data_IF_224914401624
#
_entry.id   IF_224914401624
#
_cell.length_a   1.000
_cell.length_b   1.000
_cell.length_c   1.000
_cell.angle_alpha   90.00
_cell.angle_beta   90.00
_cell.angle_gamma   90.00
#
_symmetry.space_group_name_H-M   'P 1'
#
loop_
_entity.id
_entity.type
_entity.pdbx_description
1 polymer ?
#
# COMPACT_ATOMS: atom_id res chain seq x y z
N UNK A 1 -3.98 14.98 14.38
CA UNK A 1 -3.52 14.06 15.44
C UNK A 1 -3.69 15.01 17.05
N UNK A 2 -3.06 15.67 16.88
CA UNK A 2 -3.21 16.58 18.07
C UNK A 2 -4.49 17.04 18.66
N UNK A 3 -6.02 17.34 17.79
CA UNK A 3 -7.18 17.19 18.77
C UNK A 3 -7.49 15.82 19.15
N UNK A 4 -6.72 14.71 18.93
CA UNK A 4 -7.61 13.54 19.40
C UNK A 4 -7.09 13.60 20.29
N UNK A 5 -5.86 13.27 20.63
CA UNK A 5 -4.95 12.82 21.33
C UNK A 5 -5.24 14.12 22.47
N UNK A 6 -5.06 15.46 22.72
CA UNK A 6 -5.70 16.49 23.41
C UNK A 6 -6.72 16.04 24.18
N UNK A 7 -7.83 15.12 23.69
CA UNK A 7 -9.29 14.70 23.89
C UNK A 7 -8.47 13.63 24.84
N UNK A 8 -7.77 12.95 24.81
CA UNK A 8 -7.39 11.71 25.58
C UNK A 8 -7.05 12.19 26.96
N UNK A 9 -7.13 11.13 28.50
CA UNK A 9 -6.04 11.53 29.57
C UNK A 9 -5.20 11.90 29.28
N UNK A 10 -4.36 12.74 30.33
CA UNK A 10 -3.52 12.99 30.59
C UNK A 10 -2.44 12.00 30.65
N UNK A 11 -2.22 10.74 31.99
CA UNK A 11 -1.84 9.93 32.17
C UNK A 11 -2.29 8.39 30.99
N UNK A 12 -1.80 8.72 30.03
CA UNK A 12 -2.27 7.94 29.09
C UNK A 12 -0.69 7.16 28.14
N UNK A 13 -0.79 5.82 28.00
CA UNK A 13 0.42 4.96 26.95
C UNK A 13 0.08 5.37 25.76
N UNK A 14 1.24 5.87 24.97
CA UNK A 14 1.32 5.97 23.61
C UNK A 14 2.40 5.20 22.77
N UNK A 15 1.10 4.25 22.19
CA UNK A 15 2.51 2.84 21.31
C UNK A 15 2.39 3.76 20.19
N UNK A 16 3.73 3.84 19.25
CA UNK A 16 3.36 4.18 17.93
C UNK A 16 3.98 2.76 16.67
N UNK A 17 3.62 2.54 16.06
CA UNK A 17 4.11 1.19 15.30
C UNK A 17 4.21 2.05 13.48
N UNK A 18 5.49 1.65 13.22
CA UNK A 18 5.70 1.80 11.47
C UNK A 18 6.68 1.01 11.03
N UNK A 19 6.50 0.68 9.47
CA UNK A 19 7.60 -0.14 8.89
C UNK A 19 8.32 0.84 8.64
N UNK A 20 8.31 2.17 8.65
CA UNK A 20 9.08 2.84 8.24
C UNK A 20 9.26 4.16 9.43
N UNK A 21 10.40 4.98 9.29
CA UNK A 21 10.63 5.75 10.93
C UNK A 21 11.74 7.33 10.10
N UNK A 22 10.84 7.88 8.77
CA UNK A 22 11.41 9.12 8.71
C UNK A 22 11.39 10.11 9.60
N UNK A 23 12.26 11.35 9.52
CA UNK A 23 12.77 12.28 10.62
C UNK A 23 10.74 12.98 11.12
N UNK A 24 10.71 13.39 10.13
CA UNK A 24 8.84 13.59 10.57
C UNK A 24 7.97 12.80 12.02
N UNK A 25 8.50 11.39 11.42
CA UNK A 25 7.66 10.38 12.30
C UNK A 25 8.23 10.53 14.07
N UNK A 26 9.37 10.95 13.34
CA UNK A 26 10.64 11.19 14.69
C UNK A 26 10.00 12.40 15.73
N UNK A 27 9.98 13.47 14.70
CA UNK A 27 9.61 14.75 15.21
C UNK A 27 7.75 14.31 15.80
N UNK A 28 7.02 13.75 15.34
CA UNK A 28 5.70 13.50 16.02
C UNK A 28 5.74 12.67 16.72
N UNK A 29 7.00 11.88 17.06
CA UNK A 29 6.64 11.10 18.44
C UNK A 29 7.14 11.89 19.44
N UNK A 30 8.84 13.03 19.17
CA UNK A 30 8.94 13.78 20.09
C UNK A 30 7.73 14.56 20.55
N UNK A 31 6.56 15.34 19.93
CA UNK A 31 5.51 16.10 20.29
C UNK A 31 4.33 15.48 21.32
N UNK A 32 4.04 14.16 20.83
CA UNK A 32 3.13 13.58 21.38
C UNK A 32 3.71 12.23 22.88
N UNK A 33 4.69 11.79 22.86
CA UNK A 33 5.44 10.77 23.75
C UNK A 33 5.58 11.29 24.32
N UNK A 34 5.47 10.71 25.78
CA UNK A 34 6.41 11.29 26.87
C UNK A 34 7.72 11.04 26.52
N UNK A 35 9.05 12.04 27.16
CA UNK A 35 10.13 12.00 27.56
C UNK A 35 10.67 10.96 27.65
N UNK A 36 10.30 9.84 28.52
CA UNK A 36 11.28 8.78 28.67
C UNK A 36 10.30 7.90 27.26
N UNK A 37 9.89 7.96 26.61
CA UNK A 37 9.48 6.59 25.29
C UNK A 37 10.75 6.10 24.84
N UNK A 38 10.41 4.75 25.01
CA UNK A 38 11.47 3.55 24.21
C UNK A 38 11.24 3.95 22.57
N UNK A 39 12.56 3.79 22.31
CA UNK A 39 12.41 3.47 20.46
C UNK A 39 13.02 1.99 20.18
N UNK A 40 12.03 1.20 19.63
CA UNK A 40 12.81 -0.14 19.07
C UNK A 40 12.68 -0.33 17.56
N UNK A 41 13.63 -0.78 17.03
CA UNK A 41 13.82 -1.00 15.71
C UNK A 41 14.06 -2.62 15.71
N UNK A 42 13.30 -3.21 14.60
CA UNK A 42 13.49 -4.93 14.39
C UNK A 42 14.15 -4.76 12.85
N UNK A 43 15.81 -5.11 12.40
CA UNK A 43 15.85 -5.10 10.89
C UNK A 43 17.37 -4.11 11.02
N UNK A 44 17.00 -3.44 10.09
CA UNK A 44 18.18 -2.70 9.76
C UNK A 44 17.76 -0.75 10.16
N UNK A 45 18.01 -0.14 10.55
CA UNK A 45 17.72 1.23 11.06
C UNK A 45 18.08 2.25 9.88
N UNK A 46 18.24 1.48 8.62
CA UNK A 46 18.04 2.23 7.37
C UNK A 46 16.43 1.76 6.43
N UNK A 47 16.22 2.40 5.27
CA UNK A 47 14.63 1.90 4.90
C UNK A 47 15.43 0.52 4.23
N UNK A 48 14.56 -0.79 4.89
CA UNK A 48 15.18 -1.73 4.16
C UNK A 48 13.49 -2.23 3.67
N UNK A 49 13.55 -2.12 2.07
CA UNK A 49 12.46 -3.58 1.88
C UNK A 49 12.25 -5.15 2.46
N UNK A 50 11.35 -5.62 2.64
CA UNK A 50 11.21 -7.11 3.52
C UNK A 50 12.11 -8.10 2.42
N UNK A 51 13.36 -8.84 3.55
CA UNK A 51 14.14 -9.90 2.70
C UNK A 51 13.53 -10.75 1.77
N UNK A 52 12.26 -11.33 2.17
CA UNK A 52 11.72 -12.36 1.61
C UNK A 52 11.11 -11.69 0.35
N UNK A 53 10.78 -10.33 -0.18
CA UNK A 53 10.44 -9.61 -1.41
C UNK A 53 11.38 -9.75 -2.36
N UNK A 54 11.43 -10.76 -3.44
CA UNK A 54 12.20 -10.44 -4.74
C UNK A 54 11.84 -9.12 -5.87
N UNK A 55 12.64 -8.22 -5.47
CA UNK A 55 12.44 -6.87 -6.66
C UNK A 55 13.25 -6.90 -8.24
N UNK A 56 12.23 -6.47 -9.11
CA UNK A 56 12.44 -6.30 -10.24
C UNK A 56 12.25 -4.83 -10.33
N UNK A 57 13.41 -4.17 -11.23
CA UNK A 57 12.95 -2.83 -11.86
C UNK A 57 12.77 -3.00 -13.35
N UNK A 58 11.80 -2.28 -13.62
CA UNK A 58 11.65 -2.54 -15.67
C UNK A 58 11.45 -1.26 -15.71
N UNK A 59 12.57 -0.57 -16.80
CA UNK A 59 12.71 0.95 -16.83
C UNK A 59 11.82 1.20 -18.73
N UNK A 60 10.41 1.29 -18.71
CA UNK A 60 9.45 1.55 -19.90
C UNK A 60 9.23 2.81 -19.96
N UNK A 61 8.93 2.72 -21.67
CA UNK A 61 8.19 3.92 -21.54
C UNK A 61 6.54 3.99 -21.38
N UNK A 62 6.46 5.46 -20.79
CA UNK A 62 5.10 5.69 -20.11
C UNK A 62 3.80 5.00 -20.84
N UNK A 63 3.91 5.39 -22.00
CA UNK A 63 2.72 4.25 -22.98
C UNK A 63 2.85 3.12 -22.74
N UNK A 64 3.85 2.48 -22.58
CA UNK A 64 3.96 0.99 -22.78
C UNK A 64 3.80 0.29 -21.86
N UNK A 65 3.54 0.71 -20.26
CA UNK A 65 3.32 0.34 -19.24
C UNK A 65 1.82 -0.44 -18.96
N UNK A 66 0.71 0.04 -19.56
CA UNK A 66 -0.50 -1.16 -19.62
C UNK A 66 0.27 -2.31 -20.12
N UNK A 67 0.76 -2.37 -21.45
CA UNK A 67 1.04 -3.76 -22.64
C UNK A 67 1.94 -4.53 -21.71
N UNK A 68 3.31 -3.81 -21.18
CA UNK A 68 4.20 -4.42 -20.03
C UNK A 68 3.29 -5.33 -19.13
N UNK A 69 2.73 -4.43 -18.35
CA UNK A 69 1.87 -5.19 -17.44
C UNK A 69 0.96 -6.21 -17.49
N UNK A 70 -0.03 -6.00 -18.66
CA UNK A 70 -0.22 -7.40 -19.43
C UNK A 70 0.50 -8.66 -19.57
N UNK A 71 1.65 -8.21 -19.96
CA UNK A 71 2.55 -8.92 -20.33
C UNK A 71 3.18 -9.53 -19.01
N UNK A 72 3.57 -9.01 -18.34
CA UNK A 72 3.69 -9.44 -17.52
C UNK A 72 2.84 -10.48 -16.36
N UNK A 73 1.38 -9.99 -16.07
CA UNK A 73 0.31 -10.85 -15.74
C UNK A 73 0.00 -12.29 -16.78
N UNK A 74 0.16 -12.14 -17.66
CA UNK A 74 0.36 -13.69 -18.66
C UNK A 74 1.56 -14.32 -18.19
N UNK A 75 2.48 -13.87 -18.24
CA UNK A 75 3.30 -14.85 -17.46
C UNK A 75 3.42 -15.46 -16.12
N UNK A 76 2.34 -14.47 -15.18
CA UNK A 76 2.14 -15.16 -13.68
C UNK A 76 0.67 -15.65 -14.18
N UNK A 77 0.32 -15.75 -15.42
CA UNK A 77 -1.32 -16.46 -15.09
C UNK A 77 -1.16 -17.84 -14.52
N UNK A 78 -0.18 -18.86 -14.92
CA UNK A 78 -0.50 -20.19 -14.22
C UNK A 78 -0.53 -20.15 -12.60
N UNK A 79 0.60 -18.93 -12.30
CA UNK A 79 0.29 -19.01 -10.80
C UNK A 79 -0.90 -18.26 -10.25
N UNK A 80 -1.08 -17.18 -10.86
CA UNK A 80 -2.78 -16.57 -10.77
C UNK A 80 -3.75 -17.56 -10.64
N UNK A 81 -4.12 -18.67 -11.61
CA UNK A 81 -4.27 -19.44 -11.91
C UNK A 81 -4.69 -20.63 -10.50
N UNK A 82 -3.53 -20.79 -10.17
CA UNK A 82 -3.48 -21.82 -8.42
C UNK A 82 -3.68 -20.49 -7.46
N UNK A 83 -4.05 -19.70 -7.63
CA UNK A 83 -4.88 -18.84 -6.74
C UNK A 83 -3.84 -17.71 -5.91
N UNK A 84 -2.40 -17.59 -6.39
CA UNK A 84 -1.83 -16.17 -6.24
C UNK A 84 -2.69 -15.21 -6.91
N UNK A 85 -2.59 -14.07 -6.05
CA UNK A 85 -3.63 -12.75 -6.40
C UNK A 85 -2.38 -11.87 -6.13
N UNK A 86 -2.50 -10.77 -7.36
CA UNK A 86 -1.47 -9.55 -7.91
C UNK A 86 -2.42 -8.18 -7.33
N UNK A 87 -1.63 -7.35 -6.61
CA UNK A 87 -1.96 -5.94 -6.08
C UNK A 87 -1.33 -4.95 -7.39
N UNK A 88 -1.84 -4.23 -8.12
CA UNK A 88 -0.92 -3.20 -8.93
C UNK A 88 -1.36 -1.81 -8.45
N UNK A 89 -0.44 -1.33 -7.99
CA UNK A 89 -0.79 0.12 -7.55
C UNK A 89 -0.57 1.57 -8.45
N UNK A 90 -1.48 2.41 -8.20
CA UNK A 90 -1.40 3.24 -9.86
C UNK A 90 -1.15 4.80 -8.77
N UNK A 91 -1.09 6.12 -9.25
CA UNK A 91 -0.65 7.08 -8.59
C UNK A 91 -2.01 7.78 -8.15
N UNK A 92 -3.25 7.30 -9.35
CA UNK A 92 -5.00 8.06 -9.29
C UNK A 92 -5.36 7.39 -9.19
N UNK A 93 -6.65 8.14 -8.82
CA UNK A 93 -7.89 7.32 -8.83
C UNK A 93 -8.44 7.34 -10.30
N UNK A 94 -8.07 8.18 -11.12
CA UNK A 94 -8.81 8.01 -12.16
C UNK A 94 -8.00 7.03 -12.95
N UNK A 95 -6.40 6.69 -13.33
CA UNK A 95 -5.82 5.79 -13.45
C UNK A 95 -6.18 4.53 -12.92
N UNK A 96 -6.57 4.26 -11.86
CA UNK A 96 -6.84 3.26 -11.29
C UNK A 96 -8.27 2.95 -12.13
N UNK A 97 -9.34 3.26 -12.48
CA UNK A 97 -10.26 3.21 -12.93
C UNK A 97 -9.99 2.89 -14.95
N UNK A 98 -8.93 3.55 -15.42
CA UNK A 98 -8.43 3.39 -16.49
C UNK A 98 -8.15 2.72 -16.77
N UNK A 99 -7.32 1.87 -15.84
CA UNK A 99 -6.77 0.40 -15.97
C UNK A 99 -7.10 -0.86 -15.60
N UNK A 100 -8.26 -0.62 -14.59
CA UNK A 100 -9.01 -1.43 -14.54
C UNK A 100 -10.28 -1.74 -15.74
N UNK A 101 -10.58 -0.66 -16.38
CA UNK A 101 -11.01 -1.39 -17.67
C UNK A 101 -10.26 -1.46 -18.54
N UNK A 102 -9.02 -1.11 -19.06
CA UNK A 102 -8.18 -1.69 -20.02
C UNK A 102 -7.23 -2.95 -19.49
N UNK A 103 -7.31 -3.86 -18.45
CA UNK A 103 -7.30 -5.01 -17.90
C UNK A 103 -8.53 -5.71 -18.09
N UNK A 104 -10.00 -5.52 -18.20
CA UNK A 104 -11.34 -5.75 -18.57
C UNK A 104 -11.15 -6.38 -19.99
N UNK A 105 -11.42 -5.62 -20.63
CA UNK A 105 -11.32 -5.57 -21.96
C UNK A 105 -10.24 -6.67 -22.45
N UNK A 106 -9.37 -6.32 -22.23
CA UNK A 106 -7.90 -7.25 -22.02
C UNK A 106 -8.09 -8.66 -21.94
N UNK A 107 -9.41 -9.15 -21.10
CA UNK A 107 -9.87 -10.57 -20.35
C UNK A 107 -9.68 -10.85 -19.01
N UNK A 108 -8.68 -9.65 -18.34
CA UNK A 108 -8.40 -10.18 -16.87
C UNK A 108 -9.27 -9.74 -16.20
N UNK A 109 -9.14 -10.42 -14.73
CA UNK A 109 -9.72 -10.27 -13.75
C UNK A 109 -9.60 -9.57 -12.66
N UNK A 110 -10.26 -8.00 -12.87
CA UNK A 110 -9.61 -7.22 -12.24
C UNK A 110 -10.66 -6.45 -12.07
N UNK A 111 -10.38 -6.01 -10.53
CA UNK A 111 -10.99 -4.61 -9.39
C UNK A 111 -10.07 -3.93 -8.66
N UNK A 112 -10.87 -2.02 -8.94
CA UNK A 112 -9.99 -1.41 -8.32
C UNK A 112 -10.75 -0.96 -7.18
N UNK A 113 -9.68 -0.52 -6.09
CA UNK A 113 -10.05 0.30 -4.97
C UNK A 113 -9.74 1.70 -4.79
N UNK A 114 -10.36 2.82 -4.63
CA UNK A 114 -9.68 4.14 -4.87
C UNK A 114 -10.86 5.12 -3.52
N UNK A 115 -10.49 6.00 -3.12
CA UNK A 115 -10.58 7.24 -2.38
C UNK A 115 -12.26 7.50 -2.87
N UNK A 116 -12.19 7.73 -4.13
CA UNK A 116 -13.68 8.22 -4.78
C UNK A 116 -14.89 7.39 -5.00
N UNK A 117 -14.26 6.12 -4.45
CA UNK A 117 -15.61 4.75 -4.75
C UNK A 117 -16.31 5.08 -2.86
N UNK A 118 -17.60 4.31 -3.00
CA UNK A 118 -18.24 4.98 -1.83
C UNK A 118 -17.61 3.37 -0.80
N UNK A 119 -17.72 3.82 0.46
CA UNK A 119 -17.25 2.72 0.96
C UNK A 119 -17.97 1.31 1.18
N UNK A 120 -19.14 1.11 0.24
CA UNK A 120 -19.98 -0.19 0.35
C UNK A 120 -18.96 -0.75 -0.93
N UNK A 121 -18.36 -0.49 -1.34
CA UNK A 121 -18.05 -0.68 -2.91
C UNK A 121 -16.33 -1.36 -2.29
N UNK A 122 -15.87 -0.26 -1.83
CA UNK A 122 -14.22 -0.18 -1.29
C UNK A 122 -14.51 -1.88 -0.38
N UNK A 123 -15.45 -1.35 0.59
CA UNK A 123 -15.43 -2.90 1.50
C UNK A 123 -15.65 -4.55 0.60
N UNK A 124 -16.79 -3.86 -0.37
CA UNK A 124 -16.97 -5.28 -1.45
C UNK A 124 -15.64 -5.46 -2.28
N UNK A 125 -14.89 -4.90 -2.67
CA UNK A 125 -13.60 -4.92 -3.39
C UNK A 125 -12.47 -5.59 -2.18
N UNK A 126 -12.60 -5.03 -1.08
CA UNK A 126 -11.94 -6.25 -0.27
C UNK A 126 -11.96 -6.99 0.10
N UNK A 127 -13.25 -7.12 0.55
CA UNK A 127 -13.66 -9.04 0.96
C UNK A 127 -13.48 -9.95 -0.73
N UNK A 128 -13.76 -9.35 -1.94
CA UNK A 128 -13.24 -10.18 -3.05
C UNK A 128 -12.05 -10.66 -3.57
N UNK A 129 -10.83 -9.65 -2.63
CA UNK A 129 -9.76 -9.42 -2.56
C UNK A 129 -9.02 -10.51 -1.84
N UNK A 130 -9.68 -11.40 -0.59
CA UNK A 130 -9.41 -11.41 0.51
C UNK A 130 -9.29 -13.25 0.57
#
# INVERSE_FOLDING_TARGET
>A
MGDIVARTPCARQLLLFSATWPDRAAELSHIHCRSNAAVLHVGTTGIAACRSVVQHIEVVHPLAKVAHLLQALNQAAPQLAEGMKALVFCNSTTTVDELVAALRDAGQAAIGIHGGQLEVQRCETISRFR
#
